data_IF_426997398985
#
_entry.id   IF_426997398985
#
_cell.length_a   1.000
_cell.length_b   1.000
_cell.length_c   1.000
_cell.angle_alpha   90.00
_cell.angle_beta   90.00
_cell.angle_gamma   90.00
#
_symmetry.space_group_name_H-M   'P 1'
#
loop_
_entity.id
_entity.type
_entity.pdbx_description
1 polymer ?
#
# COMPACT_ATOMS: atom_id res chain seq x y z
N UNK A 1 -14.89 -4.08 -2.53
CA UNK A 1 -13.68 -3.48 -1.97
C UNK A 1 -13.56 -2.43 -0.72
N UNK A 2 -14.37 -1.27 -0.42
CA UNK A 2 -14.09 0.45 0.20
C UNK A 2 -14.71 -0.09 1.57
N UNK A 3 -16.03 -1.26 1.50
CA UNK A 3 -16.89 -1.64 2.78
C UNK A 3 -15.97 -2.41 3.65
N UNK A 4 -15.20 -3.38 3.08
CA UNK A 4 -14.29 -4.46 4.31
C UNK A 4 -12.65 -3.30 5.13
N UNK A 5 -12.36 -2.61 4.27
CA UNK A 5 -11.01 -1.59 4.91
C UNK A 5 -11.90 -0.71 5.66
N UNK A 6 -12.62 0.08 5.28
CA UNK A 6 -13.34 0.89 6.51
C UNK A 6 -13.54 0.24 7.57
N UNK A 7 -14.13 -0.73 7.95
CA UNK A 7 -14.45 -1.71 8.96
C UNK A 7 -13.03 -2.05 9.85
N UNK A 8 -12.14 -2.18 9.10
CA UNK A 8 -10.91 -2.70 10.04
C UNK A 8 -10.29 -1.44 10.42
N UNK A 9 -10.26 0.18 9.82
CA UNK A 9 -9.87 1.31 10.58
C UNK A 9 -10.19 1.63 11.24
N UNK A 10 -12.00 1.69 11.46
CA UNK A 10 -12.96 1.88 12.57
C UNK A 10 -12.61 1.30 13.76
N UNK A 11 -12.41 -0.17 13.63
CA UNK A 11 -11.88 -0.93 14.31
C UNK A 11 -10.91 -0.73 15.33
N UNK A 12 -10.03 -0.70 14.35
CA UNK A 12 -8.55 0.05 15.70
C UNK A 12 -8.57 1.43 16.43
N UNK A 13 -9.89 2.38 15.98
CA UNK A 13 -9.73 3.24 16.77
C UNK A 13 -11.05 3.04 17.98
N UNK A 14 -12.29 2.08 17.40
CA UNK A 14 -12.78 1.72 18.90
C UNK A 14 -12.29 1.01 20.03
N UNK A 15 -11.07 -0.02 19.44
CA UNK A 15 -10.48 -0.65 20.21
C UNK A 15 -9.85 0.75 21.28
N UNK A 16 -9.31 1.69 21.01
CA UNK A 16 -8.09 2.45 21.43
C UNK A 16 -9.34 3.45 22.52
N UNK A 17 -10.53 3.87 21.96
CA UNK A 17 -11.82 4.37 23.05
C UNK A 17 -12.21 3.65 23.93
N UNK A 18 -12.18 2.36 23.72
CA UNK A 18 -12.99 1.60 24.65
C UNK A 18 -12.35 1.30 25.91
N UNK A 19 -10.84 1.84 25.71
CA UNK A 19 -10.34 1.75 27.38
C UNK A 19 -10.47 3.14 27.83
N UNK A 20 -10.85 4.22 27.23
CA UNK A 20 -11.82 5.35 27.90
C UNK A 20 -13.22 5.30 28.41
N UNK A 21 -13.77 4.38 27.57
CA UNK A 21 -15.70 3.84 28.19
C UNK A 21 -15.55 2.92 28.19
N UNK A 22 -16.20 2.41 29.31
CA UNK A 22 -16.78 0.84 29.51
C UNK A 22 -18.83 1.02 28.69
N UNK A 23 -19.19 2.04 27.50
CA UNK A 23 -20.04 2.03 27.15
C UNK A 23 -19.73 1.43 25.66
N UNK A 24 -20.83 0.94 25.12
CA UNK A 24 -21.03 0.55 23.75
C UNK A 24 -20.95 1.60 22.56
N UNK A 25 -19.88 0.93 21.99
CA UNK A 25 -19.23 2.16 20.70
C UNK A 25 -19.30 1.27 19.56
N UNK A 26 -20.09 2.04 18.19
CA UNK A 26 -19.70 1.46 17.13
C UNK A 26 -19.94 2.65 15.88
N UNK A 27 -19.99 2.12 15.10
CA UNK A 27 -20.11 2.67 13.66
C UNK A 27 -21.05 2.04 12.58
N UNK A 28 -21.99 2.51 11.88
CA UNK A 28 -23.14 2.49 11.50
C UNK A 28 -23.13 2.44 9.96
N UNK A 29 -23.62 2.21 9.07
CA UNK A 29 -24.12 2.75 7.72
C UNK A 29 -24.62 3.44 7.06
N UNK A 30 -25.10 4.21 6.11
CA UNK A 30 -26.18 4.96 5.49
C UNK A 30 -27.60 4.19 5.49
N UNK A 31 -27.32 2.77 5.79
CA UNK A 31 -28.86 2.36 6.20
C UNK A 31 -29.04 1.49 7.44
N UNK A 32 -27.81 1.95 7.99
CA UNK A 32 -28.14 1.68 9.62
C UNK A 32 -27.30 0.28 9.97
N UNK A 33 -27.04 -0.30 9.08
CA UNK A 33 -25.88 -1.47 9.46
C UNK A 33 -24.65 -1.41 10.38
N UNK A 34 -24.94 -1.96 11.66
CA UNK A 34 -23.32 -2.01 12.16
C UNK A 34 -22.50 -2.62 11.62
N UNK A 35 -21.55 -1.89 11.75
CA UNK A 35 -20.12 -2.12 10.03
C UNK A 35 -18.75 -2.65 11.52
N UNK A 36 -18.76 -1.77 12.02
CA UNK A 36 -17.76 -2.12 13.47
C UNK A 36 -18.25 -1.86 14.99
N UNK A 37 -18.00 -2.61 16.48
CA UNK A 37 -18.94 -2.33 17.66
C UNK A 37 -17.68 -2.56 18.60
N UNK A 38 -17.94 -2.07 19.59
CA UNK A 38 -17.07 -2.81 20.37
C UNK A 38 -17.39 -3.89 21.12
N UNK A 39 -18.80 -4.35 20.89
CA UNK A 39 -19.74 -5.41 21.20
C UNK A 39 -19.40 -6.29 19.41
N UNK A 40 -18.87 -6.61 19.19
CA UNK A 40 -18.86 -7.95 18.39
C UNK A 40 -19.61 -8.48 17.69
N UNK A 41 -20.49 -9.18 18.58
CA UNK A 41 -22.05 -9.89 18.12
C UNK A 41 -23.39 -8.95 17.59
N UNK A 42 -22.60 -7.27 17.86
CA UNK A 42 -23.61 -6.15 17.07
C UNK A 42 -23.44 -6.10 15.57
N UNK A 43 -22.33 -6.61 15.05
CA UNK A 43 -21.31 -6.30 13.87
C UNK A 43 -22.56 -7.03 13.15
N UNK A 44 -22.41 -6.43 11.81
CA UNK A 44 -24.01 -6.76 10.84
C UNK A 44 -25.72 -6.26 10.90
N UNK A 45 -25.59 -6.54 12.75
CA UNK A 45 -27.00 -5.87 12.62
C UNK A 45 -27.34 -4.90 12.37
N UNK A 46 -28.67 -4.44 12.29
CA UNK A 46 -29.59 -3.09 11.74
C UNK A 46 -29.99 -2.83 12.77
N UNK A 47 -29.99 -1.13 13.01
CA UNK A 47 -30.01 -0.15 14.39
C UNK A 47 -31.35 0.21 13.42
N UNK A 48 -32.49 0.10 13.53
CA UNK A 48 -33.83 0.58 12.88
C UNK A 48 -34.52 1.96 13.37
N UNK A 49 -33.72 2.12 14.73
CA UNK A 49 -33.86 3.33 15.52
C UNK A 49 -33.10 4.94 14.71
N UNK A 50 -32.17 4.15 14.07
CA UNK A 50 -31.48 5.53 13.23
C UNK A 50 -32.12 5.90 11.91
N UNK A 51 -32.38 7.17 11.74
CA UNK A 51 -33.03 7.23 10.55
C UNK A 51 -31.96 8.85 9.88
N UNK A 52 -31.39 8.74 9.04
CA UNK A 52 -30.96 10.04 8.72
C UNK A 52 -31.68 10.95 8.05
N UNK A 53 -32.64 10.94 7.87
CA UNK A 53 -33.68 12.01 7.58
C UNK A 53 -33.62 12.60 8.71
N UNK A 54 -33.91 12.44 9.66
CA UNK A 54 -34.12 13.10 11.15
C UNK A 54 -32.89 13.86 11.91
N UNK A 55 -32.08 13.56 10.98
CA UNK A 55 -30.69 14.39 11.80
C UNK A 55 -30.71 15.82 11.29
N UNK A 56 -30.84 16.61 12.39
CA UNK A 56 -30.41 17.80 12.34
C UNK A 56 -29.38 18.13 12.18
N UNK A 57 -28.66 19.29 11.26
CA UNK A 57 -27.47 19.67 11.37
C UNK A 57 -27.04 20.65 12.42
N UNK A 58 -28.17 21.60 12.96
CA UNK A 58 -27.57 22.45 13.74
C UNK A 58 -27.91 21.80 14.87
N UNK A 59 -28.14 20.43 15.38
CA UNK A 59 -27.75 19.98 16.67
C UNK A 59 -26.19 18.69 16.58
N UNK A 60 -25.61 19.41 17.40
CA UNK A 60 -24.71 18.22 17.38
C UNK A 60 -24.35 16.85 17.66
N UNK A 61 -25.05 16.18 17.84
CA UNK A 61 -25.48 14.68 18.30
C UNK A 61 -26.96 14.66 17.96
N UNK A 62 -27.27 13.48 17.42
CA UNK A 62 -28.93 13.14 17.54
C UNK A 62 -29.20 12.28 18.11
N UNK A 63 -30.08 11.82 19.22
CA UNK A 63 -30.27 10.85 19.66
C UNK A 63 -31.69 10.01 19.98
N UNK A 64 -31.31 8.41 19.81
CA UNK A 64 -32.83 7.84 19.89
C UNK A 64 -32.32 6.58 20.49
N UNK A 65 -33.67 5.93 21.28
CA UNK A 65 -33.50 4.78 21.54
C UNK A 65 -32.31 4.64 22.41
N UNK A 66 -32.10 5.08 23.38
CA UNK A 66 -30.79 5.29 24.56
C UNK A 66 -29.53 5.07 23.90
N UNK A 67 -29.42 5.55 22.79
CA UNK A 67 -28.11 5.73 21.65
C UNK A 67 -28.13 7.37 21.25
N UNK A 68 -27.04 8.09 21.35
CA UNK A 68 -26.03 9.06 20.91
C UNK A 68 -25.20 8.87 19.51
N UNK A 69 -25.79 9.31 18.46
CA UNK A 69 -25.39 9.27 17.37
C UNK A 69 -24.76 10.58 16.61
N UNK A 70 -23.66 10.44 15.97
CA UNK A 70 -23.23 11.68 15.10
C UNK A 70 -22.50 10.97 13.94
N UNK A 71 -23.31 11.86 12.51
CA UNK A 71 -22.41 11.16 11.51
C UNK A 71 -21.36 11.73 11.19
N UNK A 72 -20.59 11.17 10.24
CA UNK A 72 -19.27 11.35 10.09
C UNK A 72 -18.84 12.40 8.61
N UNK A 73 -18.50 13.14 8.33
CA UNK A 73 -18.26 14.24 7.49
C UNK A 73 -18.91 15.63 7.42
N UNK A 74 -18.55 16.20 6.99
CA UNK A 74 -19.34 17.74 6.98
C UNK A 74 -20.49 17.95 6.32
N UNK A 75 -21.10 17.08 5.91
CA UNK A 75 -22.28 16.79 5.28
C UNK A 75 -23.80 15.99 5.15
N UNK A 76 -24.13 16.56 5.94
CA UNK A 76 -25.75 15.98 6.91
C UNK A 76 -26.39 15.33 5.53
N UNK A 77 -26.95 15.74 4.26
CA UNK A 77 -27.69 15.38 3.21
C UNK A 77 -27.13 13.94 2.92
N UNK A 78 -25.59 13.95 2.37
CA UNK A 78 -25.59 12.68 1.84
C UNK A 78 -24.00 12.45 3.18
N UNK A 79 -24.06 11.34 4.26
CA UNK A 79 -23.20 10.82 5.16
C UNK A 79 -23.00 9.12 4.77
N UNK A 80 -21.93 8.76 4.44
CA UNK A 80 -21.44 7.49 4.19
C UNK A 80 -21.63 6.37 5.59
N UNK A 81 -21.26 7.66 6.60
CA UNK A 81 -20.89 6.72 8.07
C UNK A 81 -21.74 7.06 9.31
N UNK A 82 -22.01 6.91 10.26
CA UNK A 82 -22.75 7.56 11.79
C UNK A 82 -21.88 6.55 13.19
N UNK A 83 -21.19 7.35 13.93
CA UNK A 83 -20.66 6.75 14.96
C UNK A 83 -21.80 6.74 16.16
N UNK A 84 -21.79 5.52 16.89
CA UNK A 84 -23.06 5.85 17.88
C UNK A 84 -22.48 5.48 18.90
N UNK A 85 -22.63 5.66 20.22
CA UNK A 85 -22.71 5.36 21.35
C UNK A 85 -23.95 5.62 22.42
N UNK A 86 -24.01 4.30 23.41
CA UNK A 86 -25.03 3.65 24.66
C UNK A 86 -25.22 4.96 25.35
N UNK A 87 -26.29 5.42 25.47
CA UNK A 87 -26.81 6.48 26.70
C UNK A 87 -27.48 7.64 25.87
N UNK A 88 -27.71 8.45 26.68
CA UNK A 88 -28.19 10.02 26.37
C UNK A 88 -28.05 11.16 27.12
N UNK A 89 -27.36 10.85 27.76
CA UNK A 89 -26.71 11.59 29.14
C UNK A 89 -25.69 12.36 28.44
N UNK A 90 -24.59 13.36 29.08
CA UNK A 90 -23.56 14.44 29.01
C UNK A 90 -22.24 13.42 28.37
N UNK A 91 -22.40 12.56 29.03
CA UNK A 91 -20.74 11.48 28.84
C UNK A 91 -21.32 11.06 27.73
N UNK A 92 -22.43 10.60 27.19
CA UNK A 92 -22.76 9.75 26.01
C UNK A 92 -22.82 10.91 24.71
N UNK A 93 -23.09 11.84 24.81
CA UNK A 93 -22.85 12.92 23.99
C UNK A 93 -21.24 13.68 23.88
N UNK A 94 -20.64 13.74 24.63
CA UNK A 94 -19.04 13.99 24.78
C UNK A 94 -18.25 13.21 24.09
N UNK A 95 -18.68 11.54 24.72
CA UNK A 95 -17.99 10.48 23.93
C UNK A 95 -17.88 10.45 22.65
N UNK A 96 -19.24 10.59 21.88
CA UNK A 96 -19.53 10.27 20.75
C UNK A 96 -19.53 11.61 19.56
N UNK A 97 -19.03 12.74 20.20
CA UNK A 97 -18.31 14.03 19.96
C UNK A 97 -16.97 13.71 19.49
N UNK A 98 -15.97 13.20 20.63
CA UNK A 98 -14.71 12.69 20.71
C UNK A 98 -14.53 11.45 19.15
N UNK A 99 -15.70 10.39 19.63
CA UNK A 99 -15.03 9.49 18.91
C UNK A 99 -14.97 10.04 17.58
N UNK A 100 -16.22 10.62 17.16
CA UNK A 100 -16.55 11.13 15.52
C UNK A 100 -15.38 11.96 15.25
N UNK A 101 -15.10 12.85 16.09
CA UNK A 101 -13.21 13.41 15.21
C UNK A 101 -12.19 12.44 15.44
N UNK A 102 -12.32 11.55 16.17
CA UNK A 102 -11.05 10.32 16.02
C UNK A 102 -11.24 9.61 14.58
N UNK A 103 -12.59 9.33 14.52
CA UNK A 103 -12.84 8.42 13.21
C UNK A 103 -13.01 8.72 11.93
N UNK A 104 -13.56 10.96 12.25
CA UNK A 104 -13.33 11.17 10.82
C UNK A 104 -11.84 11.40 10.58
N UNK A 105 -10.64 11.34 11.79
CA UNK A 105 -9.33 12.20 11.50
C UNK A 105 -8.88 10.42 10.58
N UNK A 106 -9.22 9.18 11.30
CA UNK A 106 -8.60 7.89 11.08
C UNK A 106 -9.12 7.55 9.24
N UNK A 107 -10.50 8.45 8.67
CA UNK A 107 -11.21 8.08 7.63
C UNK A 107 -9.79 9.03 6.61
N UNK A 108 -9.60 9.99 7.16
CA UNK A 108 -8.91 11.01 5.97
C UNK A 108 -7.78 10.65 5.69
N UNK A 109 -7.24 10.50 7.24
CA UNK A 109 -5.90 9.90 6.99
C UNK A 109 -5.81 8.45 5.90
N UNK A 110 -6.93 7.73 5.74
CA UNK A 110 -6.66 6.49 5.02
C UNK A 110 -7.04 6.68 3.55
N UNK A 111 -7.98 7.73 3.04
CA UNK A 111 -8.54 8.17 2.27
C UNK A 111 -6.89 8.70 1.56
N UNK A 112 -6.28 9.21 2.30
CA UNK A 112 -5.35 10.03 1.82
C UNK A 112 -3.85 9.32 1.13
N UNK A 113 -3.82 8.24 1.88
CA UNK A 113 -2.86 7.39 1.71
C UNK A 113 -3.34 6.59 0.70
N UNK A 114 -4.91 6.05 0.44
CA UNK A 114 -5.39 5.29 -0.75
C UNK A 114 -5.14 5.91 -2.08
N UNK A 115 -5.30 7.21 -1.96
CA UNK A 115 -4.91 8.30 -3.51
C UNK A 115 -3.83 8.84 -3.58
N UNK A 116 -2.43 8.52 -2.42
CA UNK A 116 -1.17 8.56 -2.54
C UNK A 116 -0.56 7.14 -3.22
N UNK A 117 -1.41 5.76 -2.97
CA UNK A 117 -0.63 4.52 -3.19
C UNK A 117 -1.16 4.43 -4.55
N UNK A 118 -2.51 4.82 -4.36
CA UNK A 118 -3.61 4.51 -6.30
C UNK A 118 -1.96 6.22 -7.57
N UNK A 119 -1.88 7.03 -6.86
CA UNK A 119 -0.64 8.00 -7.40
C UNK A 119 0.14 7.42 -7.91
N UNK A 120 0.95 6.64 -6.44
CA UNK A 120 2.37 6.14 -7.23
C UNK A 120 2.09 4.59 -8.14
N UNK A 121 1.41 4.17 -7.69
CA UNK A 121 0.71 2.86 -9.07
C UNK A 121 0.82 3.51 -10.16
N UNK A 122 0.17 4.73 -10.42
CA UNK A 122 0.14 4.79 -11.73
C UNK A 122 1.39 5.51 -12.57
N UNK A 123 2.12 6.33 -11.56
CA UNK A 123 3.47 6.21 -11.98
C UNK A 123 4.27 5.12 -12.90
N UNK A 124 4.43 4.10 -11.39
CA UNK A 124 5.09 3.01 -11.74
C UNK A 124 4.86 2.08 -12.87
N UNK A 125 3.84 2.12 -12.95
CA UNK A 125 2.86 1.90 -14.27
C UNK A 125 2.81 2.25 -15.63
N UNK A 126 3.41 3.69 -15.43
CA UNK A 126 3.82 4.57 -16.86
C UNK A 126 2.58 5.02 -17.57
N UNK A 127 1.00 4.94 -16.78
CA UNK A 127 -0.61 5.36 -16.89
C UNK A 127 -0.42 6.90 -16.40
N UNK A 128 0.24 7.66 -16.50
CA UNK A 128 -0.19 9.13 -16.17
C UNK A 128 0.91 10.22 -16.66
N UNK A 129 0.50 11.48 -17.29
CA UNK A 129 1.02 12.17 -18.06
C UNK A 129 2.22 12.87 -17.04
N UNK A 130 3.08 13.48 -17.53
CA UNK A 130 4.22 14.30 -17.14
C UNK A 130 3.79 15.00 -16.39
N UNK A 131 2.86 16.14 -16.72
CA UNK A 131 2.45 17.09 -16.36
C UNK A 131 1.27 16.96 -15.42
N UNK A 132 0.89 15.92 -15.56
CA UNK A 132 0.10 15.35 -14.13
C UNK A 132 0.59 14.82 -12.82
N UNK A 133 1.53 14.67 -13.32
CA UNK A 133 2.65 13.97 -11.94
C UNK A 133 2.86 15.23 -11.21
N UNK A 134 3.24 16.37 -11.69
CA UNK A 134 3.34 17.57 -11.03
C UNK A 134 2.57 18.04 -10.50
N UNK A 135 1.04 17.99 -10.86
CA UNK A 135 0.22 18.83 -10.34
C UNK A 135 -0.42 17.87 -9.30
N UNK A 136 -0.68 16.74 -9.45
CA UNK A 136 -0.54 15.67 -8.08
C UNK A 136 0.27 15.31 -7.22
N UNK A 137 1.85 15.45 -7.30
CA UNK A 137 2.23 15.98 -6.39
C UNK A 137 2.12 16.98 -4.87
N UNK A 138 2.02 17.92 -5.86
CA UNK A 138 1.38 18.97 -4.97
C UNK A 138 -0.03 18.98 -4.36
N UNK A 139 -1.23 18.62 -5.16
CA UNK A 139 -2.26 17.76 -4.50
C UNK A 139 -2.16 16.80 -3.27
N UNK A 140 -1.65 16.46 -3.41
CA UNK A 140 -1.34 15.04 -2.31
C UNK A 140 -0.44 15.08 -1.19
N UNK A 141 0.93 16.35 -0.91
CA UNK A 141 0.95 17.24 -0.59
C UNK A 141 2.68 15.96 -0.55
N UNK A 142 3.06 15.58 -1.62
CA UNK A 142 4.41 14.94 -1.47
C UNK A 142 5.58 15.65 -1.52
N UNK A 143 6.68 15.28 -0.57
CA UNK A 143 7.63 15.84 -0.81
C UNK A 143 8.43 15.88 -2.23
N UNK A 144 8.88 16.79 -3.04
CA UNK A 144 9.36 16.61 -4.59
C UNK A 144 10.96 15.89 -4.65
N UNK A 145 11.23 16.51 -3.84
CA UNK A 145 12.91 16.55 -4.10
C UNK A 145 13.49 15.35 -3.44
N UNK A 146 13.16 14.63 -2.56
CA UNK A 146 13.36 13.62 -1.44
C UNK A 146 14.00 12.07 -2.36
N UNK A 147 15.01 11.96 -2.14
CA UNK A 147 15.80 10.61 -2.64
C UNK A 147 14.70 9.31 -2.24
N UNK A 148 14.27 8.88 -3.02
CA UNK A 148 13.46 7.45 -3.16
C UNK A 148 14.18 5.85 -3.41
N UNK A 149 14.37 4.87 -2.48
CA UNK A 149 14.58 3.51 -3.26
C UNK A 149 13.38 2.94 -3.99
N UNK A 150 13.39 1.87 -4.77
CA UNK A 150 12.45 1.59 -5.32
C UNK A 150 12.81 -0.04 -5.13
N UNK A 151 12.26 -0.86 -4.90
CA UNK A 151 12.22 -2.35 -4.49
C UNK A 151 11.30 -2.97 -5.05
N UNK A 152 11.29 -3.66 -6.21
CA UNK A 152 10.32 -4.58 -6.58
C UNK A 152 10.68 -6.37 -5.69
N UNK A 153 9.69 -6.94 -4.88
CA UNK A 153 9.62 -8.01 -4.47
C UNK A 153 8.64 -8.85 -5.16
N UNK A 154 9.15 -9.88 -5.81
CA UNK A 154 8.46 -10.86 -6.27
C UNK A 154 8.54 -12.12 -6.02
N UNK A 155 7.42 -12.07 -5.56
CA UNK A 155 6.83 -13.98 -4.74
C UNK A 155 7.17 -15.40 -5.90
N UNK A 156 7.99 -16.28 -5.52
CA UNK A 156 8.54 -17.30 -6.58
C UNK A 156 7.46 -18.39 -5.57
N UNK A 157 7.06 -19.32 -6.72
CA UNK A 157 6.68 -20.82 -6.30
C UNK A 157 4.96 -20.64 -5.49
N UNK A 158 5.09 -19.62 -4.58
CA UNK A 158 3.69 -20.14 -4.33
C UNK A 158 3.56 -17.79 -3.54
N UNK A 159 2.03 -17.47 -4.18
CA UNK A 159 1.90 -16.29 -3.49
C UNK A 159 0.92 -16.44 -2.45
N UNK A 160 1.05 -15.56 -1.49
CA UNK A 160 0.13 -15.15 -0.51
C UNK A 160 -0.27 -13.68 -0.58
N UNK A 161 -1.64 -13.52 -0.81
CA UNK A 161 -2.01 -12.17 -0.78
C UNK A 161 -1.75 -11.49 1.02
N UNK A 162 -1.52 -11.83 1.46
CA UNK A 162 -1.22 -11.86 3.41
C UNK A 162 0.38 -10.97 2.97
N UNK A 163 1.13 -11.10 1.71
CA UNK A 163 2.46 -10.86 1.76
C UNK A 163 2.39 -9.19 1.66
N UNK A 164 1.31 -8.51 1.50
CA UNK A 164 1.39 -7.44 1.10
C UNK A 164 0.95 -6.42 2.73
N UNK A 165 0.34 -7.47 3.40
CA UNK A 165 -0.01 -6.74 4.94
C UNK A 165 0.70 -6.95 5.74
N UNK A 166 1.76 -7.91 5.60
CA UNK A 166 3.33 -8.17 6.27
C UNK A 166 4.31 -7.02 5.89
N UNK A 167 4.77 -7.25 4.67
CA UNK A 167 5.28 -5.78 4.15
C UNK A 167 4.67 -4.63 4.83
N UNK A 168 3.40 -4.14 5.08
CA UNK A 168 3.05 -2.87 4.84
C UNK A 168 2.90 -2.49 6.46
N UNK A 169 2.83 -3.71 7.73
CA UNK A 169 3.19 -3.57 8.74
C UNK A 169 5.19 -3.39 9.28
N UNK A 170 5.73 -3.73 8.54
CA UNK A 170 7.39 -3.26 8.37
C UNK A 170 7.44 -2.43 8.69
N UNK A 171 6.59 -1.05 7.77
CA UNK A 171 7.14 -0.25 7.00
C UNK A 171 6.17 0.77 7.80
N UNK A 172 6.43 1.02 9.33
CA UNK A 172 5.57 2.28 9.97
C UNK A 172 5.38 3.60 9.53
N UNK A 173 6.64 4.12 9.31
CA UNK A 173 5.86 5.33 8.39
C UNK A 173 5.50 5.77 7.09
N UNK A 174 4.01 5.33 7.37
CA UNK A 174 2.80 5.09 6.17
C UNK A 174 2.85 6.42 5.69
N UNK A 175 3.60 8.08 6.21
CA UNK A 175 3.25 8.71 5.39
C UNK A 175 4.39 9.19 4.26
N UNK A 176 5.50 8.40 4.73
CA UNK A 176 6.67 8.26 3.21
C UNK A 176 7.29 6.96 2.87
N UNK A 177 6.84 6.14 3.62
CA UNK A 177 6.79 4.69 2.92
C UNK A 177 5.71 3.89 1.91
N UNK A 178 5.80 2.90 1.26
CA UNK A 178 4.79 2.74 0.52
C UNK A 178 5.14 0.75 -0.18
N UNK A 179 4.01 0.68 0.44
CA UNK A 179 4.04 -1.07 -0.43
C UNK A 179 2.69 -1.14 -1.55
N UNK A 180 3.02 -1.56 -2.06
CA UNK A 180 1.89 -0.96 -3.55
C UNK A 180 1.65 -2.40 -4.39
N UNK A 181 1.10 -3.23 -4.27
CA UNK A 181 0.99 -4.47 -4.90
C UNK A 181 0.42 -4.06 -6.42
N UNK A 182 1.43 -4.82 -7.22
CA UNK A 182 1.39 -4.30 -8.36
C UNK A 182 0.62 -5.42 -8.91
N UNK A 183 0.65 -6.72 -9.22
CA UNK A 183 -0.33 -8.33 -9.34
C UNK A 183 -0.05 -8.46 -8.14
N UNK A 184 -0.55 -10.21 -8.87
CA UNK A 184 -1.05 -11.73 -7.64
C UNK A 184 0.42 -11.70 -7.05
N UNK A 185 2.09 -11.80 -7.89
CA UNK A 185 3.08 -11.79 -6.97
C UNK A 185 4.21 -10.83 -7.05
N UNK A 186 3.95 -9.63 -7.69
CA UNK A 186 4.90 -8.57 -7.51
C UNK A 186 4.25 -7.63 -6.58
N UNK A 187 4.85 -7.31 -5.96
CA UNK A 187 4.64 -6.26 -5.03
C UNK A 187 5.91 -4.81 -5.05
N UNK A 188 5.67 -3.37 -4.86
CA UNK A 188 6.49 -2.25 -5.14
C UNK A 188 7.09 -1.92 -3.79
N UNK A 189 8.08 -1.77 -3.34
CA UNK A 189 7.83 -1.02 -1.71
C UNK A 189 9.14 0.46 -2.42
N UNK A 190 8.36 1.32 -2.07
CA UNK A 190 8.68 2.68 -2.26
C UNK A 190 9.47 3.35 -0.75
N UNK A 191 10.71 3.40 -0.21
CA UNK A 191 11.31 4.01 0.53
C UNK A 191 11.68 5.93 0.52
N UNK A 192 11.64 6.53 1.20
CA UNK A 192 12.05 7.89 1.65
C UNK A 192 13.56 7.57 1.80
N UNK A 193 14.71 8.10 1.58
CA UNK A 193 15.95 8.29 1.96
C UNK A 193 16.62 9.51 2.39
N UNK A 194 15.67 10.13 3.93
CA UNK A 194 15.94 11.65 3.90
C UNK A 194 17.57 11.83 4.23
N UNK A 195 18.35 10.48 4.84
CA UNK A 195 19.60 11.04 4.63
C UNK A 195 20.37 11.06 3.66
N UNK A 196 19.92 10.71 2.26
CA UNK A 196 20.50 10.68 0.59
C UNK A 196 20.26 9.08 0.59
N UNK A 197 21.61 9.00 -0.31
CA UNK A 197 21.42 7.68 -1.06
C UNK A 197 22.46 6.99 -0.38
N UNK A 198 21.91 5.63 0.04
CA UNK A 198 22.64 5.01 0.99
C UNK A 198 22.42 3.46 0.28
N UNK A 199 23.16 2.76 -0.54
CA UNK A 199 22.73 1.44 -1.04
C UNK A 199 23.00 0.57 0.10
N UNK A 200 23.65 0.50 1.26
CA UNK A 200 23.56 -0.29 2.07
C UNK A 200 22.88 -0.49 3.11
N UNK A 201 21.68 0.58 3.19
CA UNK A 201 20.93 0.81 3.97
C UNK A 201 19.66 0.17 2.73
N UNK A 202 19.58 0.02 1.99
CA UNK A 202 18.59 -0.37 0.82
C UNK A 202 19.19 -1.60 1.08
N UNK A 203 19.80 -2.40 1.05
CA UNK A 203 19.83 -3.73 0.85
C UNK A 203 19.75 -4.14 1.93
N UNK A 204 20.35 -3.78 2.95
CA UNK A 204 19.92 -4.03 4.74
C UNK A 204 18.36 -4.12 4.73
N UNK A 205 17.53 -3.30 4.13
CA UNK A 205 15.87 -3.09 3.91
C UNK A 205 15.79 -4.32 3.03
N UNK A 206 16.31 -4.67 2.25
CA UNK A 206 15.95 -6.10 0.99
C UNK A 206 15.88 -7.46 2.17
N UNK A 207 17.00 -7.31 2.50
CA UNK A 207 17.23 -8.56 3.51
C UNK A 207 16.29 -8.70 4.45
N UNK A 208 15.93 -7.72 5.25
CA UNK A 208 14.82 -7.46 5.96
C UNK A 208 13.32 -8.22 5.88
N UNK A 209 13.23 -7.68 4.38
CA UNK A 209 12.19 -7.47 3.99
C UNK A 209 11.89 -9.48 3.48
N UNK A 210 13.10 -9.59 3.17
CA UNK A 210 13.41 -11.38 2.63
C UNK A 210 13.02 -11.93 3.78
N UNK A 211 13.82 -11.96 4.67
CA UNK A 211 13.60 -12.72 6.55
C UNK A 211 12.06 -12.56 6.86
N UNK A 212 11.75 -11.72 6.67
CA UNK A 212 10.03 -11.59 7.06
C UNK A 212 9.24 -12.59 6.63
N UNK A 213 9.33 -12.17 4.82
CA UNK A 213 8.10 -12.88 4.47
C UNK A 213 7.91 -14.62 4.69
N UNK A 214 9.77 -14.97 4.33
CA UNK A 214 9.95 -16.00 5.33
C UNK A 214 9.99 -16.53 6.43
N UNK A 215 10.22 -15.38 7.23
CA UNK A 215 9.90 -16.57 8.87
C UNK A 215 8.15 -16.12 8.99
N UNK A 216 7.04 -15.29 8.11
CA UNK A 216 5.91 -15.30 9.03
C UNK A 216 4.72 -15.58 8.07
N UNK A 217 5.30 -16.16 6.71
CA UNK A 217 4.66 -16.71 5.60
C UNK A 217 5.04 -17.71 4.90
N UNK A 218 6.52 -18.25 5.30
CA UNK A 218 7.02 -18.75 4.39
C UNK A 218 7.30 -18.73 2.75
N UNK A 219 7.09 -17.83 2.62
CA UNK A 219 7.44 -17.26 1.03
C UNK A 219 8.80 -17.46 0.65
N UNK A 220 8.68 -17.69 -0.45
CA UNK A 220 10.40 -17.41 -0.88
C UNK A 220 10.25 -15.97 -2.16
N UNK A 221 11.40 -14.65 -2.00
CA UNK A 221 11.06 -13.99 -3.09
C UNK A 221 12.27 -13.68 -3.55
N UNK A 222 12.05 -12.91 -4.35
CA UNK A 222 13.71 -12.20 -5.24
C UNK A 222 12.57 -10.71 -5.06
N UNK A 223 14.13 -10.04 -4.94
CA UNK A 223 14.26 -8.71 -4.81
C UNK A 223 15.12 -7.93 -5.80
N UNK A 224 14.03 -7.16 -6.54
CA UNK A 224 15.03 -6.22 -7.66
C UNK A 224 15.38 -4.84 -7.11
N UNK A 225 16.11 -4.19 -6.69
CA UNK A 225 16.29 -2.62 -6.45
C UNK A 225 16.94 -1.97 -7.53
N UNK A 226 16.23 -0.88 -7.60
CA UNK A 226 16.28 0.08 -9.08
C UNK A 226 17.32 1.23 -8.16
N UNK A 227 17.61 2.13 -9.00
CA UNK A 227 18.91 3.37 -9.03
C UNK A 227 18.00 3.92 -7.80
N UNK A 228 18.30 4.89 -7.19
CA UNK A 228 17.80 5.76 -6.22
C UNK A 228 17.19 7.03 -7.21
N UNK A 229 15.47 7.00 -6.83
CA UNK A 229 14.77 8.35 -7.58
C UNK A 229 15.25 9.52 -7.30
N UNK A 230 15.47 10.39 -7.56
CA UNK A 230 15.49 12.30 -6.65
C UNK A 230 14.03 12.65 -7.26
N UNK A 231 13.30 12.00 -8.43
CA UNK A 231 12.22 12.76 -8.49
C UNK A 231 10.59 11.94 -8.35
N UNK A 232 9.78 11.69 -8.13
CA UNK A 232 8.45 10.93 -7.94
C UNK A 232 8.26 10.27 -9.74
N UNK A 233 8.45 11.13 -10.76
CA UNK A 233 8.39 11.10 -12.05
C UNK A 233 9.63 9.67 -12.58
N UNK A 234 10.63 9.78 -11.71
CA UNK A 234 11.46 8.72 -12.23
C UNK A 234 11.94 7.48 -11.75
N UNK A 235 10.71 6.91 -10.84
CA UNK A 235 10.01 5.90 -10.48
C UNK A 235 9.36 4.77 -11.09
N UNK A 236 8.84 5.46 -12.40
CA UNK A 236 8.86 4.34 -13.20
C UNK A 236 9.97 3.36 -14.31
N UNK A 237 10.80 4.25 -14.24
CA UNK A 237 12.28 3.96 -14.81
C UNK A 237 12.85 3.20 -13.71
N UNK A 238 12.70 3.44 -12.62
CA UNK A 238 13.37 2.57 -11.52
C UNK A 238 12.44 1.17 -11.37
N UNK A 239 11.42 1.63 -11.29
CA UNK A 239 10.50 0.12 -11.55
C UNK A 239 10.63 -0.56 -12.64
N UNK A 240 11.04 -0.21 -14.07
CA UNK A 240 11.55 -0.98 -14.85
C UNK A 240 13.23 -1.69 -14.15
N UNK A 241 14.03 -0.66 -13.75
CA UNK A 241 15.36 -0.84 -13.44
C UNK A 241 15.35 -2.22 -13.06
N UNK A 242 14.69 -2.38 -11.45
CA UNK A 242 14.15 -3.26 -10.54
C UNK A 242 13.71 -4.46 -11.20
N UNK A 243 13.05 -4.72 -12.59
CA UNK A 243 12.61 -5.51 -13.14
C UNK A 243 13.35 -6.11 -13.75
N UNK A 244 14.57 -5.18 -14.75
CA UNK A 244 15.34 -5.68 -15.29
C UNK A 244 16.57 -6.30 -14.48
N UNK A 245 16.92 -6.06 -12.91
CA UNK A 245 17.62 -6.73 -12.12
C UNK A 245 17.05 -7.89 -11.73
N UNK A 246 16.15 -8.54 -11.71
CA UNK A 246 15.34 -9.68 -11.12
C UNK A 246 16.03 -10.68 -12.64
N UNK A 247 14.90 -10.10 -13.62
CA UNK A 247 15.08 -10.73 -15.51
C UNK A 247 16.60 -11.13 -15.61
N UNK A 248 17.03 -10.33 -15.39
CA UNK A 248 18.94 -10.76 -15.84
C UNK A 248 19.76 -10.85 -14.74
N UNK A 249 19.42 -10.72 -13.67
CA UNK A 249 20.05 -11.19 -12.32
C UNK A 249 20.31 -12.65 -12.34
N UNK A 250 18.92 -13.36 -12.59
CA UNK A 250 18.77 -15.07 -12.66
C UNK A 250 19.31 -15.68 -13.61
N UNK A 251 19.72 -15.19 -14.69
CA UNK A 251 20.48 -15.49 -15.69
C UNK A 251 21.90 -15.55 -15.55
N UNK A 252 22.60 -14.86 -15.06
CA UNK A 252 24.12 -14.97 -14.31
C UNK A 252 23.76 -15.47 -13.03
N UNK A 253 23.09 -15.76 -11.83
CA UNK A 253 23.23 -16.10 -10.58
C UNK A 253 21.83 -16.25 -10.51
N UNK A 254 21.72 -17.84 -10.18
CA UNK A 254 20.13 -18.50 -9.98
C UNK A 254 20.43 -18.53 -8.58
N UNK A 255 20.98 -18.09 -7.77
CA UNK A 255 21.15 -18.09 -6.18
C UNK A 255 20.75 -17.07 -5.82
N UNK A 256 21.03 -16.28 -6.44
CA UNK A 256 20.86 -14.67 -5.63
C UNK A 256 19.50 -14.06 -5.63
N UNK A 257 18.94 -13.77 -4.00
CA UNK A 257 17.95 -13.87 -3.83
C UNK A 257 17.50 -11.76 -4.17
N UNK A 258 18.35 -11.41 -3.89
CA UNK A 258 18.39 -9.81 -3.73
C UNK A 258 19.53 -9.26 -4.96
N UNK A 259 19.32 -8.20 -5.86
CA UNK A 259 19.86 -7.83 -6.93
C UNK A 259 19.58 -6.48 -6.98
N UNK A 260 20.96 -5.88 -7.15
CA UNK A 260 20.68 -4.18 -7.43
C UNK A 260 20.79 -3.84 -9.13
N UNK A 261 20.20 -3.76 -9.73
CA UNK A 261 20.67 -2.87 -11.15
C UNK A 261 21.78 -2.33 -11.18
N UNK A 262 22.47 -1.69 -10.46
CA UNK A 262 23.70 -1.26 -10.61
C UNK A 262 24.72 -1.92 -10.83
N UNK A 263 24.55 -3.73 -9.94
CA UNK A 263 25.77 -4.18 -9.73
C UNK A 263 25.17 -5.42 -11.23
N UNK A 264 24.33 -5.03 -11.98
CA UNK A 264 24.03 -6.31 -13.49
C UNK A 264 25.67 -5.81 -14.16
N UNK A 265 26.12 -5.16 -13.92
CA UNK A 265 27.93 -4.96 -14.97
C UNK A 265 27.19 -4.80 -16.65
N UNK A 266 27.85 -6.01 -17.27
CA UNK A 266 27.52 -6.15 -18.76
C UNK A 266 26.10 -6.39 -19.13
N UNK A 267 25.65 -7.26 -18.02
CA UNK A 267 24.08 -8.20 -18.22
C UNK A 267 23.37 -7.02 -18.60
N UNK A 268 23.11 -5.65 -18.05
CA UNK A 268 22.24 -4.86 -18.73
C UNK A 268 22.71 -4.04 -20.56
N UNK A 269 23.74 -4.16 -20.35
CA UNK A 269 24.09 -3.87 -21.71
C UNK A 269 23.81 -5.07 -22.39
N UNK A 270 23.40 -5.82 -22.65
CA UNK A 270 23.51 -7.17 -23.21
C UNK A 270 21.43 -7.61 -23.19
N UNK A 271 21.37 -7.56 -21.99
CA UNK A 271 19.93 -7.24 -22.00
C UNK A 271 18.96 -6.25 -23.13
N UNK A 272 19.60 -5.02 -22.89
CA UNK A 272 19.49 -3.99 -24.12
C UNK A 272 19.38 -4.20 -25.87
N UNK A 273 20.21 -5.08 -26.16
CA UNK A 273 20.74 -5.32 -27.34
C UNK A 273 19.22 -6.04 -27.95
N UNK A 274 18.97 -5.23 -29.06
CA UNK A 274 17.78 -6.18 -30.14
C UNK A 274 18.28 -7.39 -30.47
N UNK A 275 17.13 -8.04 -29.99
CA UNK A 275 17.57 -9.44 -30.70
C UNK A 275 18.06 -10.04 -31.92
N UNK A 276 17.83 -9.33 -32.97
CA UNK A 276 18.41 -9.29 -34.23
C UNK A 276 19.96 -9.01 -34.37
N UNK A 277 20.65 -7.98 -33.36
CA UNK A 277 21.32 -7.63 -33.21
C UNK A 277 22.28 -9.07 -32.66
N UNK A 278 21.81 -9.59 -31.38
CA UNK A 278 22.32 -10.65 -31.12
C UNK A 278 22.46 -11.85 -32.01
N UNK A 279 21.72 -11.97 -32.65
CA UNK A 279 21.25 -13.04 -33.66
C UNK A 279 22.80 -12.61 -34.59
N UNK A 280 23.20 -11.47 -34.99
CA UNK A 280 23.81 -11.25 -36.23
C UNK A 280 25.50 -11.31 -35.63
N UNK A 281 25.32 -10.95 -34.28
CA UNK A 281 26.93 -11.29 -33.36
C UNK A 281 27.35 -12.49 -33.67
N UNK A 282 26.14 -13.12 -32.95
CA UNK A 282 26.20 -15.05 -33.21
C UNK A 282 26.62 -16.08 -34.33
N UNK A 283 26.18 -15.52 -35.80
CA UNK A 283 26.50 -15.42 -36.63
C UNK A 283 28.04 -15.73 -37.32
N UNK A 284 28.60 -14.01 -37.13
CA UNK A 284 29.67 -13.61 -37.44
C UNK A 284 30.79 -14.25 -36.62
N UNK A 285 30.66 -14.50 -35.27
CA UNK A 285 31.36 -15.13 -34.26
C UNK A 285 32.00 -16.65 -34.32
N UNK A 286 30.21 -17.41 -34.61
CA UNK A 286 30.10 -18.32 -34.62
C UNK A 286 30.09 -18.78 -35.81
N UNK A 287 31.12 -18.73 -36.94
CA UNK A 287 31.06 -19.78 -38.18
C UNK A 287 30.18 -20.84 -38.80
N UNK A 288 29.33 -21.68 -37.40
CA UNK A 288 28.34 -22.60 -37.67
C UNK A 288 27.55 -22.03 -36.54
N UNK A 289 26.46 -22.68 -36.63
CA UNK A 289 25.47 -22.12 -35.45
C UNK A 289 25.76 -23.28 -34.25
N UNK A 290 26.43 -22.11 -33.14
CA UNK A 290 26.22 -23.27 -31.78
C UNK A 290 25.32 -23.58 -30.81
N UNK A 291 24.21 -23.59 -31.65
CA UNK A 291 23.38 -24.09 -30.75
C UNK A 291 23.07 -25.39 -31.27
N UNK A 292 23.50 -26.22 -32.21
CA UNK A 292 23.54 -27.13 -33.42
C UNK A 292 24.73 -27.79 -32.57
N UNK A 293 25.60 -27.40 -32.60
CA UNK A 293 26.52 -28.49 -31.64
C UNK A 293 26.86 -28.42 -30.11
N UNK A 294 26.01 -27.45 -29.37
CA UNK A 294 25.91 -27.10 -27.56
C UNK A 294 24.75 -28.88 -27.82
N UNK A 295 25.79 -30.01 -27.14
CA UNK A 295 25.00 -31.50 -27.03
C UNK A 295 24.49 -31.21 -26.05
N UNK A 296 23.31 -32.19 -25.52
CA UNK A 296 22.53 -32.42 -25.13
C UNK A 296 22.82 -32.32 -23.63
N UNK A 297 24.32 -32.35 -23.25
CA UNK A 297 24.80 -32.84 -22.39
C UNK A 297 25.39 -31.75 -21.50
N UNK A 298 24.58 -30.73 -21.02
CA UNK A 298 25.16 -29.48 -20.52
C UNK A 298 23.79 -28.90 -19.79
#
# INVERSE_FOLDING_TARGET
GGKAMSSRIFQSVIIQIKEATDRCIGVIDEQGFVITCSELPMIGSRLEDFQSYNYDASEPVYVSNQRTYKILGSNAAKFDYAVFVEGCDELARVSCMMAAVAFNEAKTNYEEKYNKAAFLKSIISDNILPGDVYVRTKELHFVPDVPRALLLVRQVERTDVAAVEVLQNMFTDRQHDFVISVNEADMVVIKELPNGDNSSEVKAIAESIEKTLEAELQINCIIGIGTTARHLRELADRYKEAQIAIDVGRVFDSEKTIISYENLGIGRIIYQLPTTLCEMFLNEVFKKNPLETLDEDT
#
